data_IF_977643239901
#
_entry.id   IF_977643239901
#
_cell.length_a   1.000
_cell.length_b   1.000
_cell.length_c   1.000
_cell.angle_alpha   90.00
_cell.angle_beta   90.00
_cell.angle_gamma   90.00
#
_symmetry.space_group_name_H-M   'P 1'
#
loop_
_entity.id
_entity.type
_entity.pdbx_description
1 polymer ?
#
# COMPACT_ATOMS: atom_id res chain seq x y z
N UNK A 1 11.27 -20.96 12.34
CA UNK A 1 12.30 -20.31 12.46
C UNK A 1 12.28 -18.86 11.83
N UNK A 2 12.24 -18.53 12.95
CA UNK A 2 11.92 -16.76 13.28
C UNK A 2 12.73 -16.09 12.50
N UNK A 3 12.66 -15.33 11.81
CA UNK A 3 13.58 -14.57 10.78
C UNK A 3 13.31 -13.00 11.62
N UNK A 4 14.22 -12.62 12.95
CA UNK A 4 13.87 -11.49 13.61
C UNK A 4 14.22 -10.34 12.40
N UNK A 5 13.28 -9.93 11.34
CA UNK A 5 13.80 -8.46 11.17
C UNK A 5 13.67 -7.45 11.88
N UNK A 6 14.56 -6.42 12.31
CA UNK A 6 14.19 -5.38 12.98
C UNK A 6 14.13 -4.61 12.05
N UNK A 7 12.62 -3.93 12.48
CA UNK A 7 12.10 -3.20 11.90
C UNK A 7 12.68 -1.71 12.15
N UNK A 8 13.63 -1.08 11.50
CA UNK A 8 14.50 0.13 11.56
C UNK A 8 13.06 1.12 11.53
N UNK A 9 13.52 2.20 12.88
CA UNK A 9 12.98 3.54 13.11
C UNK A 9 13.88 4.43 12.24
N UNK A 10 13.64 4.82 11.14
CA UNK A 10 14.71 5.68 10.51
C UNK A 10 14.61 7.41 11.04
N UNK A 11 15.14 7.68 11.91
CA UNK A 11 15.49 9.27 12.19
C UNK A 11 15.69 9.77 10.68
N UNK A 12 15.07 10.36 10.31
CA UNK A 12 15.28 10.88 9.27
C UNK A 12 15.39 12.66 9.25
N UNK A 13 16.43 13.21 9.69
CA UNK A 13 16.76 14.38 10.15
C UNK A 13 16.82 15.20 8.68
N UNK A 14 15.25 16.37 9.14
CA UNK A 14 15.10 16.74 8.35
C UNK A 14 14.27 16.47 6.88
N UNK A 15 13.11 16.21 6.73
CA UNK A 15 12.56 15.82 5.26
C UNK A 15 10.66 16.14 5.48
N UNK A 16 11.14 17.20 4.44
CA UNK A 16 9.89 17.84 4.07
C UNK A 16 9.83 17.02 2.37
N UNK A 17 8.54 16.15 2.00
CA UNK A 17 8.55 15.25 0.98
C UNK A 17 7.64 15.49 0.02
N UNK A 18 7.89 15.35 -1.08
CA UNK A 18 6.47 15.98 -2.05
C UNK A 18 5.97 14.40 -2.33
N UNK A 19 5.04 14.89 -2.07
CA UNK A 19 4.08 13.77 -2.16
C UNK A 19 2.68 14.07 -3.06
N UNK A 20 1.82 13.17 -3.32
CA UNK A 20 0.42 13.61 -4.30
C UNK A 20 -0.85 12.75 -3.86
N UNK A 21 -1.77 13.23 -3.74
CA UNK A 21 -3.16 12.78 -3.18
C UNK A 21 -3.96 13.07 -4.65
N UNK A 22 -4.86 12.17 -4.90
CA UNK A 22 -5.77 12.13 -5.80
C UNK A 22 -7.55 11.75 -4.94
N UNK A 23 -8.17 12.82 -5.50
CA UNK A 23 -9.73 12.88 -4.86
C UNK A 23 -10.66 12.58 -5.63
N UNK A 24 -11.51 11.97 -5.58
CA UNK A 24 -12.49 11.82 -6.58
C UNK A 24 -13.79 13.09 -7.23
N UNK A 25 -14.26 13.68 -6.05
CA UNK A 25 -14.58 15.20 -5.61
C UNK A 25 -13.71 16.26 -5.38
N UNK A 26 -12.66 15.90 -5.37
CA UNK A 26 -11.83 16.92 -4.01
C UNK A 26 -11.93 16.93 -2.44
N UNK A 27 -10.88 17.84 -2.02
CA UNK A 27 -11.14 17.04 -0.50
C UNK A 27 -12.40 18.41 -0.33
N UNK A 28 -12.77 17.94 1.24
CA UNK A 28 -13.36 18.46 2.20
C UNK A 28 -13.40 19.07 3.53
N UNK A 29 -13.57 19.99 3.85
CA UNK A 29 -12.31 19.76 5.15
C UNK A 29 -11.03 20.36 5.75
N UNK A 30 -10.30 19.71 6.68
CA UNK A 30 -9.37 19.66 7.13
C UNK A 30 -8.94 18.41 6.47
N UNK A 31 -7.71 17.83 6.25
CA UNK A 31 -7.05 16.78 5.99
C UNK A 31 -7.49 16.00 7.23
N UNK A 32 -7.76 14.58 7.30
CA UNK A 32 -7.88 13.80 8.57
C UNK A 32 -7.77 12.33 7.81
N UNK A 33 -7.43 11.58 9.00
CA UNK A 33 -6.65 10.18 8.88
C UNK A 33 -8.72 9.39 8.41
N UNK A 34 -9.01 9.72 7.20
CA UNK A 34 -10.12 9.14 6.80
C UNK A 34 -9.83 8.42 5.96
N UNK A 35 -10.94 7.27 5.55
CA UNK A 35 -10.69 6.53 4.21
C UNK A 35 -11.88 5.30 4.50
N UNK A 36 -11.94 4.43 3.44
CA UNK A 36 -13.22 3.47 3.31
C UNK A 36 -12.62 2.74 4.08
N UNK A 37 -12.68 1.49 4.81
CA UNK A 37 -12.91 0.72 5.89
C UNK A 37 -11.96 -0.49 4.47
N UNK A 38 -10.85 -1.51 5.41
CA UNK A 38 -10.33 -2.05 4.65
C UNK A 38 -9.57 -1.94 3.36
N UNK A 39 -8.61 -0.82 3.99
CA UNK A 39 -7.66 -0.63 3.14
C UNK A 39 -5.97 -1.10 3.18
N UNK A 40 -5.54 -1.50 2.76
CA UNK A 40 -4.09 -1.94 2.85
C UNK A 40 -3.44 -1.57 4.15
N UNK A 41 -3.43 -0.74 4.46
CA UNK A 41 -2.22 0.10 5.52
C UNK A 41 -3.78 0.46 6.80
N UNK A 42 -5.01 0.09 6.66
CA UNK A 42 -6.02 0.87 7.54
C UNK A 42 -6.36 1.99 7.30
N UNK A 43 -7.20 2.44 8.14
CA UNK A 43 -7.51 3.90 7.58
C UNK A 43 -6.79 4.65 7.66
N UNK A 44 -6.98 5.94 7.20
CA UNK A 44 -5.31 7.00 7.20
C UNK A 44 -6.22 7.85 5.75
N UNK A 45 -5.06 8.97 5.43
CA UNK A 45 -4.84 9.73 4.66
C UNK A 45 -3.63 9.38 3.66
N UNK A 46 -4.03 8.64 2.40
CA UNK A 46 -3.60 8.18 1.59
C UNK A 46 -2.50 9.32 -0.06
N UNK A 47 -0.71 9.23 0.17
CA UNK A 47 -0.32 10.04 -0.53
C UNK A 47 0.80 9.22 -1.32
N UNK A 48 0.54 9.04 -2.38
CA UNK A 48 1.95 8.86 -3.57
C UNK A 48 2.70 9.42 -3.44
N UNK A 49 4.28 8.60 -3.88
CA UNK A 49 5.55 9.52 -3.83
C UNK A 49 5.49 9.68 -5.65
N UNK A 50 4.39 9.00 -6.63
CA UNK A 50 4.20 9.05 -7.85
C UNK A 50 3.33 9.76 -8.74
N UNK A 51 3.38 10.69 -8.94
CA UNK A 51 2.08 11.98 -9.88
C UNK A 51 1.38 11.18 -10.32
N UNK A 52 1.60 10.19 -11.19
CA UNK A 52 0.95 9.35 -12.01
C UNK A 52 -0.26 8.14 -11.63
N UNK A 53 0.40 8.28 -10.60
CA UNK A 53 -0.09 6.99 -9.82
C UNK A 53 -1.80 7.23 -8.79
N UNK A 54 -1.75 8.32 -8.22
CA UNK A 54 -3.25 8.91 -7.79
C UNK A 54 -3.81 9.68 -8.62
N UNK A 55 -3.39 9.41 -9.85
CA UNK A 55 -4.89 9.48 -11.44
C UNK A 55 -5.21 8.71 -11.89
N UNK A 56 -4.37 7.78 -11.79
CA UNK A 56 -5.24 6.20 -12.38
C UNK A 56 -6.26 5.40 -11.67
N UNK A 57 -5.94 5.73 -10.30
CA UNK A 57 -7.33 5.32 -9.47
C UNK A 57 -8.54 6.82 -9.57
N UNK A 58 -8.25 7.88 -9.86
CA UNK A 58 -9.43 8.63 -9.77
C UNK A 58 -9.78 9.08 -11.40
N UNK A 59 -9.25 8.65 -12.41
CA UNK A 59 -9.25 9.43 -13.72
C UNK A 59 -10.83 9.07 -14.30
N UNK A 60 -11.89 8.13 -13.47
CA UNK A 60 -12.65 7.56 -13.95
C UNK A 60 -14.08 8.69 -13.60
N UNK A 61 -13.36 9.42 -12.63
CA UNK A 61 -14.22 10.35 -12.04
C UNK A 61 -14.24 11.81 -12.77
N UNK A 62 -15.37 12.54 -13.29
CA UNK A 62 -15.16 14.29 -13.95
C UNK A 62 -14.61 15.17 -12.89
N UNK A 63 -15.07 15.21 -11.64
CA UNK A 63 -14.41 16.06 -10.87
C UNK A 63 -13.04 16.05 -9.93
N UNK A 64 -12.58 14.92 -10.56
CA UNK A 64 -11.06 14.24 -10.41
C UNK A 64 -10.34 15.99 -9.45
N UNK A 65 -9.41 15.89 -8.44
CA UNK A 65 -8.46 16.59 -8.66
C UNK A 65 -7.48 15.85 -7.90
N UNK A 66 -6.01 16.63 -8.47
CA UNK A 66 -4.81 16.03 -8.15
C UNK A 66 -4.84 17.08 -6.75
N UNK A 67 -3.79 16.75 -5.87
CA UNK A 67 -3.16 17.63 -4.98
C UNK A 67 -1.95 17.26 -4.88
N UNK A 68 -1.33 18.44 -5.03
CA UNK A 68 0.44 18.08 -4.34
C UNK A 68 0.62 18.82 -3.32
N UNK A 69 1.21 17.93 -2.50
CA UNK A 69 1.76 18.08 -1.01
C UNK A 69 3.08 18.32 -0.31
N UNK A 70 3.19 18.97 0.27
CA UNK A 70 4.44 19.01 1.21
C UNK A 70 4.26 18.14 2.54
N UNK A 71 5.06 17.37 2.75
CA UNK A 71 4.73 16.48 4.08
C UNK A 71 5.99 16.47 5.01
N UNK A 72 5.81 16.78 6.46
CA UNK A 72 6.98 16.64 6.78
C UNK A 72 6.61 15.54 7.81
N UNK A 73 7.73 14.96 8.00
CA UNK A 73 7.72 13.60 8.82
C UNK A 73 8.76 13.98 10.38
N UNK A 74 8.99 14.85 10.72
CA UNK A 74 9.70 15.46 12.03
C UNK A 74 8.72 15.39 13.12
N UNK A 75 9.28 14.05 14.25
CA UNK A 75 8.10 13.73 15.51
C UNK A 75 6.85 12.74 15.17
N UNK A 76 7.10 12.44 13.83
CA UNK A 76 5.71 11.70 13.87
C UNK A 76 6.44 10.16 13.91
N UNK A 77 5.59 9.18 14.70
CA UNK A 77 6.28 7.67 14.30
C UNK A 77 5.96 6.74 13.08
N UNK A 78 6.92 6.63 12.33
CA UNK A 78 7.10 6.38 11.18
C UNK A 78 7.45 4.76 11.06
N UNK A 79 6.06 4.12 10.52
CA UNK A 79 7.05 2.70 9.97
C UNK A 79 6.72 2.47 8.91
N UNK A 80 8.12 1.92 8.31
CA UNK A 80 8.51 2.02 6.85
C UNK A 80 8.65 0.31 6.65
N UNK A 81 7.51 -0.07 6.01
CA UNK A 81 7.40 -1.53 5.59
C UNK A 81 7.81 -1.67 4.14
N UNK A 82 9.15 -2.35 4.02
CA UNK A 82 9.60 -2.77 3.20
C UNK A 82 9.07 -4.03 2.19
N UNK A 83 9.15 -4.17 0.81
CA UNK A 83 7.78 -5.02 -0.19
C UNK A 83 8.49 -6.67 0.29
N UNK A 84 7.83 -7.60 0.82
CA UNK A 84 8.19 -8.60 1.17
C UNK A 84 6.84 -9.57 2.03
N UNK A 85 7.15 -10.77 2.76
CA UNK A 85 6.18 -11.25 3.01
C UNK A 85 5.24 -10.58 4.39
N UNK A 86 5.95 -9.70 5.77
CA UNK A 86 5.46 -8.85 6.61
C UNK A 86 4.38 -7.96 6.25
N UNK A 87 5.05 -7.46 5.08
CA UNK A 87 4.05 -6.40 4.13
C UNK A 87 3.17 -6.80 4.01
N UNK A 88 2.80 -8.15 2.74
CA UNK A 88 1.79 -8.89 2.28
C UNK A 88 1.19 -8.97 3.64
N UNK A 89 1.11 -10.37 4.64
CA UNK A 89 1.10 -10.32 5.56
C UNK A 89 -0.16 -9.27 6.48
N UNK A 90 0.93 -7.61 6.72
CA UNK A 90 -0.04 -7.32 7.08
C UNK A 90 -1.10 -5.94 6.25
N UNK A 91 -1.08 -6.33 4.94
CA UNK A 91 -2.14 -6.34 4.16
C UNK A 91 -3.23 -7.05 4.22
N UNK A 92 -2.91 -8.46 4.43
CA UNK A 92 -3.85 -9.24 4.11
C UNK A 92 -4.63 -9.12 5.87
N UNK A 93 -4.03 -8.75 6.91
CA UNK A 93 -4.47 -7.90 8.50
C UNK A 93 -5.67 -7.12 7.96
N UNK A 94 -4.81 -6.05 7.45
CA UNK A 94 -5.89 -4.48 7.40
C UNK A 94 -7.01 -5.09 6.44
N UNK A 95 -6.70 -6.07 5.28
CA UNK A 95 -8.03 -6.36 4.37
C UNK A 95 -9.00 -7.23 5.07
N UNK A 96 -8.42 -8.09 6.41
CA UNK A 96 -9.61 -8.68 7.24
C UNK A 96 -9.38 -10.01 6.58
N UNK A 97 -8.29 -10.56 6.18
CA UNK A 97 -8.26 -11.64 5.46
C UNK A 97 -7.64 -12.91 6.93
N UNK A 98 -7.48 -12.26 7.97
CA UNK A 98 -6.69 -12.90 8.96
C UNK A 98 -7.81 -13.05 10.22
N UNK A 99 -9.15 -12.61 9.64
CA UNK A 99 -10.03 -12.92 11.06
C UNK A 99 -10.40 -14.42 10.97
N UNK A 100 -9.77 -15.73 10.20
CA UNK A 100 -10.02 -16.11 10.98
C UNK A 100 -9.09 -16.98 11.79
N UNK A 101 -7.85 -16.58 12.20
CA UNK A 101 -6.85 -16.38 12.76
C UNK A 101 -6.83 -15.58 14.30
N UNK A 102 -7.89 -14.79 14.43
CA UNK A 102 -8.42 -13.91 15.65
C UNK A 102 -7.86 -14.09 17.13
N UNK A 103 -6.79 -14.02 17.47
CA UNK A 103 -6.07 -14.33 18.99
C UNK A 103 -4.60 -14.97 18.20
N UNK A 104 -4.64 -15.57 17.58
CA UNK A 104 -2.69 -16.12 17.42
C UNK A 104 -1.85 -15.13 17.60
N UNK A 105 -0.73 -15.59 17.82
CA UNK A 105 0.17 -14.92 17.92
C UNK A 105 0.62 -13.96 16.55
N UNK A 106 0.55 -14.17 15.76
CA UNK A 106 0.78 -13.37 14.44
C UNK A 106 -0.53 -12.70 14.11
N UNK A 107 -1.73 -12.78 14.49
CA UNK A 107 -2.76 -11.86 14.59
C UNK A 107 -2.03 -10.81 15.36
N UNK A 108 -2.11 -10.65 16.41
CA UNK A 108 -1.64 -9.78 18.01
C UNK A 108 -0.53 -9.58 17.13
N UNK A 109 0.51 -9.99 16.57
CA UNK A 109 1.75 -8.83 16.06
C UNK A 109 1.43 -7.82 15.06
N UNK A 110 0.38 -8.79 14.06
CA UNK A 110 0.24 -7.09 12.85
C UNK A 110 -1.39 -6.54 13.77
N UNK A 111 -1.67 -6.36 14.43
CA UNK A 111 -2.49 -5.83 15.35
C UNK A 111 -2.32 -4.19 15.94
N UNK A 112 -0.42 -5.21 16.94
CA UNK A 112 0.21 -3.87 17.07
C UNK A 112 0.84 -2.84 16.25
N UNK A 113 0.88 -3.80 14.95
CA UNK A 113 2.47 -2.83 14.34
C UNK A 113 1.70 -1.48 13.73
N UNK A 114 0.65 -1.30 13.88
CA UNK A 114 0.39 0.12 13.31
C UNK A 114 -0.67 1.39 15.39
N UNK A 115 -0.83 0.21 16.33
CA UNK A 115 -1.39 0.93 17.34
C UNK A 115 -0.69 2.26 17.55
N UNK A 116 0.82 2.68 17.35
CA UNK A 116 1.09 3.61 17.88
C UNK A 116 1.61 4.44 16.89
N UNK A 117 1.35 3.82 15.64
CA UNK A 117 1.97 4.65 14.29
C UNK A 117 1.85 5.95 13.90
N UNK A 118 1.97 7.04 13.63
CA UNK A 118 1.36 8.10 13.08
C UNK A 118 1.59 8.37 11.49
N UNK A 119 2.56 7.94 11.03
CA UNK A 119 2.57 7.43 9.12
C UNK A 119 3.12 5.92 9.11
N UNK A 120 2.63 5.30 8.20
CA UNK A 120 2.90 3.89 7.43
C UNK A 120 3.35 4.47 6.25
N UNK A 121 4.34 3.88 6.02
CA UNK A 121 5.23 3.96 4.78
C UNK A 121 5.55 2.44 3.81
N UNK A 122 4.98 2.50 2.34
CA UNK A 122 5.08 0.81 1.69
C UNK A 122 4.68 1.08 0.65
N UNK A 123 4.58 -0.06 -0.02
CA UNK A 123 4.51 -0.64 -1.11
C UNK A 123 2.82 -0.32 -1.62
N UNK A 124 2.64 0.15 -2.87
CA UNK A 124 1.00 0.30 -3.32
C UNK A 124 0.91 -0.58 -4.24
N UNK A 125 -0.50 -1.73 -3.56
CA UNK A 125 -0.74 -2.62 -4.16
C UNK A 125 -1.79 -2.36 -5.76
N UNK A 126 -1.12 -1.99 -6.58
CA UNK A 126 -1.67 -1.99 -8.11
C UNK A 126 -2.81 -3.10 -8.58
N UNK A 127 -3.01 -2.89 -9.51
CA UNK A 127 -4.12 -4.15 -9.77
C UNK A 127 -3.50 -5.26 -10.20
N UNK A 128 -2.13 -5.61 -10.67
CA UNK A 128 -0.98 -6.91 -10.70
C UNK A 128 -0.87 -7.14 -9.55
N UNK A 129 -0.38 -6.38 -8.84
CA UNK A 129 0.26 -7.14 -7.61
C UNK A 129 -0.87 -7.38 -6.58
N UNK A 130 -2.33 -6.93 -6.64
CA UNK A 130 -3.82 -7.47 -6.03
C UNK A 130 -3.80 -8.66 -6.11
N UNK A 131 -3.69 -8.90 -7.44
CA UNK A 131 -3.41 -10.66 -8.57
C UNK A 131 -2.82 -11.25 -7.78
N UNK A 132 -1.44 -11.28 -7.52
CA UNK A 132 -0.60 -12.43 -7.00
C UNK A 132 -0.74 -12.44 -5.23
N UNK A 133 -1.45 -11.12 -4.73
CA UNK A 133 -1.79 -11.10 -3.45
C UNK A 133 -2.74 -11.89 -3.21
N UNK A 134 -4.19 -11.76 -3.88
CA UNK A 134 -5.36 -12.78 -3.71
C UNK A 134 -5.24 -14.11 -3.96
N UNK A 135 -4.14 -14.41 -4.95
CA UNK A 135 -3.74 -15.87 -5.27
C UNK A 135 -2.55 -16.33 -4.29
N UNK A 136 -1.86 -15.25 -3.14
CA UNK A 136 -1.50 -15.92 -2.37
C UNK A 136 -2.47 -16.16 -0.92
N UNK A 137 -3.36 -15.06 -0.71
CA UNK A 137 -4.18 -15.40 0.69
C UNK A 137 -5.27 -16.60 -0.43
N UNK A 138 -4.98 -16.85 -1.05
CA UNK A 138 -6.37 -18.08 -1.82
C UNK A 138 -5.53 -19.66 -1.30
N UNK A 139 -4.45 -19.49 -1.11
CA UNK A 139 -3.51 -20.95 -1.05
C UNK A 139 -3.12 -21.40 -2.32
N UNK A 140 -3.03 -20.29 -3.67
CA UNK A 140 -3.09 -20.90 -4.80
C UNK A 140 -1.11 -20.87 -4.97
N UNK A 141 -0.44 -20.30 -4.50
CA UNK A 141 0.98 -19.84 -4.39
C UNK A 141 1.62 -19.75 -3.10
N UNK A 142 2.34 -19.68 -2.62
CA UNK A 142 3.89 -20.00 -2.08
C UNK A 142 4.20 -18.41 -1.59
N UNK A 143 4.34 -18.60 0.09
CA UNK A 143 5.35 -16.76 0.25
C UNK A 143 6.47 -16.81 -0.67
N UNK A 144 7.35 -17.89 -0.65
CA UNK A 144 8.48 -17.59 -2.30
C UNK A 144 7.98 -17.05 -3.80
N UNK A 145 7.15 -17.79 -4.20
CA UNK A 145 6.62 -17.15 -5.14
C UNK A 145 5.88 -15.89 -5.31
N UNK A 146 5.65 -15.52 -3.93
CA UNK A 146 4.56 -13.92 -3.61
C UNK A 146 5.94 -13.04 -3.79
N UNK A 147 6.98 -13.47 -2.79
CA UNK A 147 8.03 -12.29 -2.73
C UNK A 147 8.57 -12.12 -3.97
N UNK A 148 9.36 -13.20 -4.59
CA UNK A 148 9.66 -13.31 -5.76
C UNK A 148 8.91 -12.66 -7.22
N UNK A 149 7.47 -12.53 -6.64
CA UNK A 149 6.91 -11.83 -7.67
C UNK A 149 7.14 -10.41 -7.46
N UNK A 150 6.77 -10.19 -6.06
CA UNK A 150 6.60 -8.54 -5.84
C UNK A 150 8.28 -7.77 -5.70
N UNK A 151 9.29 -8.83 -6.05
CA UNK A 151 10.36 -7.83 -6.30
C UNK A 151 10.90 -8.04 -7.87
N UNK A 152 9.79 -8.62 -8.59
CA UNK A 152 9.68 -8.27 -10.44
C UNK A 152 9.18 -6.94 -10.36
N UNK A 153 8.35 -6.47 -9.62
CA UNK A 153 7.47 -5.20 -10.11
C UNK A 153 7.83 -4.27 -9.49
N UNK A 154 7.89 -3.37 -10.42
CA UNK A 154 8.27 -1.37 -10.53
C UNK A 154 7.34 -1.24 -9.24
N UNK A 155 7.02 -1.25 -8.40
CA UNK A 155 6.19 -0.49 -7.55
C UNK A 155 6.64 1.08 -6.89
N UNK A 156 5.54 1.87 -6.90
CA UNK A 156 5.74 2.86 -6.31
C UNK A 156 5.40 2.98 -4.68
N UNK A 157 6.23 3.56 -3.72
CA UNK A 157 5.70 3.76 -2.46
C UNK A 157 4.46 4.99 -2.04
N UNK A 158 3.98 4.58 -0.68
CA UNK A 158 2.38 5.60 -0.57
C UNK A 158 3.06 5.62 0.84
N UNK A 159 2.81 6.86 1.47
CA UNK A 159 2.98 7.30 2.73
C UNK A 159 1.22 7.08 3.06
N UNK A 160 0.72 7.07 4.68
CA UNK A 160 -0.45 6.72 4.86
C UNK A 160 -0.34 7.24 6.54
N UNK A 161 -1.00 8.73 6.25
CA UNK A 161 -1.44 9.54 7.64
C UNK A 161 -2.35 8.93 8.35
N UNK A 162 -2.22 8.24 9.76
CA UNK A 162 -3.21 7.14 10.48
C UNK A 162 -3.92 8.13 11.61
N UNK A 163 -3.01 9.34 12.26
CA UNK A 163 -3.22 10.01 13.35
C UNK A 163 -3.80 11.39 12.78
N UNK A 164 -4.76 12.05 13.47
CA UNK A 164 -4.62 13.58 13.23
C UNK A 164 -3.31 14.28 12.87
N UNK A 165 -2.31 14.07 14.02
CA UNK A 165 -0.89 14.59 14.23
C UNK A 165 -0.35 14.52 13.14
N UNK A 166 0.22 13.28 12.26
CA UNK A 166 0.20 13.20 10.66
C UNK A 166 -0.45 13.73 9.89
N UNK A 167 -1.73 14.27 9.63
CA UNK A 167 -2.44 14.53 8.87
C UNK A 167 -2.51 16.47 9.29
N UNK A 168 -2.09 17.19 10.31
CA UNK A 168 -1.73 18.46 10.51
C UNK A 168 -0.16 18.79 9.92
N UNK A 169 0.40 17.82 9.79
CA UNK A 169 1.91 18.00 9.19
C UNK A 169 1.73 17.84 7.39
N UNK A 170 0.75 17.66 6.68
CA UNK A 170 0.36 17.50 5.76
C UNK A 170 0.14 19.43 4.79
N UNK A 171 0.72 19.98 3.78
CA UNK A 171 0.24 20.95 3.58
C UNK A 171 -0.21 20.80 1.96
N UNK A 172 -0.82 21.19 1.16
CA UNK A 172 -1.26 21.11 0.12
C UNK A 172 -0.76 22.91 -0.63
N UNK A 173 0.35 21.93 -1.47
CA UNK A 173 0.81 23.38 -2.36
C UNK A 173 0.41 23.46 -3.59
N UNK A 174 -0.21 22.69 -4.36
CA UNK A 174 -1.05 22.34 -5.51
C UNK A 174 -2.46 22.02 -5.62
N UNK A 175 -3.16 22.54 -6.21
CA UNK A 175 -4.21 21.75 -6.65
C UNK A 175 -4.97 21.89 -8.11
N UNK A 176 -4.94 20.63 -8.75
CA UNK A 176 -4.74 20.37 -10.20
C UNK A 176 -6.30 19.91 -10.52
N UNK A 177 -7.56 20.71 -11.32
CA UNK A 177 -8.21 20.31 -11.95
C UNK A 177 -8.19 19.82 -13.13
N UNK A 178 -9.02 18.58 -13.69
CA UNK A 178 -8.44 17.90 -15.22
C UNK A 178 -10.06 18.31 -16.29
N UNK A 179 -9.45 18.31 -17.20
CA UNK A 179 -11.13 19.04 -18.72
C UNK A 179 -11.39 17.47 -18.94
N UNK A 180 -12.42 16.83 -19.31
CA UNK A 180 -12.70 15.45 -19.50
C UNK A 180 -12.09 14.81 -20.46
N UNK A 181 -10.96 15.84 -21.70
CA UNK A 181 -10.11 15.45 -22.91
C UNK A 181 -9.02 14.69 -22.08
N UNK A 182 -8.14 15.47 -21.01
CA UNK A 182 -7.30 15.15 -19.98
C UNK A 182 -7.41 13.91 -18.74
N UNK A 183 -8.28 14.05 -18.46
CA UNK A 183 -8.93 12.72 -18.10
C UNK A 183 -8.86 11.39 -19.05
N UNK A 184 -9.98 11.56 -20.04
CA UNK A 184 -9.90 10.33 -20.66
C UNK A 184 -8.44 9.56 -21.49
N UNK A 185 -7.11 10.68 -21.68
CA UNK A 185 -5.83 10.40 -21.62
C UNK A 185 -5.33 9.66 -21.27
N UNK A 186 -5.41 10.21 -19.98
CA UNK A 186 -5.14 9.55 -18.58
C UNK A 186 -5.97 8.35 -18.39
N UNK A 187 -7.00 7.75 -18.66
CA UNK A 187 -7.39 6.25 -18.75
C UNK A 187 -6.97 5.78 -19.40
N UNK A 188 -6.56 5.67 -21.04
CA UNK A 188 -5.88 5.61 -22.09
C UNK A 188 -4.71 5.18 -21.60
N UNK A 189 -3.64 5.62 -21.03
CA UNK A 189 -2.08 5.71 -20.35
C UNK A 189 -2.25 4.27 -19.36
N UNK A 190 -3.31 4.73 -18.69
CA UNK A 190 -3.30 3.54 -17.31
C UNK A 190 -3.55 2.29 -17.88
N UNK A 191 -4.21 2.03 -18.98
CA UNK A 191 -4.98 0.59 -19.68
C UNK A 191 -3.57 -0.07 -20.13
N UNK A 192 -2.46 0.63 -20.89
CA UNK A 192 -1.77 -0.01 -21.49
C UNK A 192 -0.11 -1.16 -21.33
N UNK A 193 -0.06 -0.05 -20.10
CA UNK A 193 0.71 -1.20 -19.03
C UNK A 193 0.81 -2.68 -18.83
N UNK A 194 -0.87 -2.73 -18.66
CA UNK A 194 -1.72 -3.86 -17.61
C UNK A 194 -1.05 -5.27 -17.86
N UNK A 195 -0.82 -5.46 -19.25
CA UNK A 195 -0.79 -6.32 -19.55
C UNK A 195 0.71 -6.95 -19.53
N UNK A 196 1.52 -6.65 -20.09
CA UNK A 196 2.88 -7.11 -19.97
C UNK A 196 3.14 -7.62 -18.82
N UNK A 197 3.08 -6.70 -17.61
CA UNK A 197 3.70 -7.46 -16.38
C UNK A 197 3.16 -8.49 -15.81
N UNK A 198 1.56 -9.21 -16.03
CA UNK A 198 1.00 -10.23 -15.93
C UNK A 198 1.62 -11.23 -16.28
N UNK A 199 2.26 -11.43 -17.30
CA UNK A 199 3.09 -12.17 -17.82
C UNK A 199 4.29 -12.84 -17.14
N UNK A 200 4.95 -11.93 -16.74
CA UNK A 200 6.10 -11.76 -15.77
C UNK A 200 5.67 -12.53 -14.45
N UNK A 201 4.78 -11.85 -13.98
CA UNK A 201 4.27 -12.39 -12.61
C UNK A 201 4.00 -13.82 -12.68
N UNK A 202 3.56 -14.02 -13.86
CA UNK A 202 2.87 -15.60 -14.18
C UNK A 202 4.27 -16.62 -14.43
N UNK A 203 5.18 -16.38 -14.72
CA UNK A 203 6.71 -17.45 -15.09
C UNK A 203 7.50 -17.21 -13.57
N UNK A 204 7.50 -16.08 -12.89
CA UNK A 204 7.84 -16.55 -11.22
C UNK A 204 6.86 -17.67 -10.72
N UNK A 205 5.59 -16.87 -10.38
CA UNK A 205 4.77 -18.03 -9.71
C UNK A 205 4.98 -19.58 -10.31
N UNK A 206 5.22 -19.86 -11.52
CA UNK A 206 5.29 -21.18 -11.94
C UNK A 206 6.49 -21.64 -11.54
N UNK A 207 8.08 -20.30 -11.76
CA UNK A 207 9.22 -21.27 -11.34
C UNK A 207 8.93 -21.64 -9.73
N UNK A 208 8.40 -20.88 -8.88
CA UNK A 208 8.79 -21.14 -7.51
C UNK A 208 7.44 -21.53 -7.05
N UNK A 209 6.87 -22.30 -7.30
CA UNK A 209 5.71 -23.14 -7.24
C UNK A 209 5.83 -23.86 -6.08
N UNK A 210 6.92 -24.84 -5.68
CA UNK A 210 6.72 -26.07 -5.12
C UNK A 210 7.67 -25.23 -4.09
N UNK A 211 7.94 -23.92 -3.73
CA UNK A 211 9.12 -23.69 -2.72
C UNK A 211 8.41 -22.72 -1.80
N UNK A 212 8.41 -22.80 -0.32
CA UNK A 212 8.07 -22.49 0.11
C UNK A 212 6.86 -23.28 1.35
N UNK A 213 5.96 -22.19 1.55
CA UNK A 213 4.97 -22.20 2.45
C UNK A 213 3.11 -21.28 1.79
N UNK A 214 2.48 -22.00 1.81
CA UNK A 214 0.98 -21.66 2.24
C UNK A 214 0.43 -20.48 3.13
N UNK A 215 -0.47 -19.64 2.51
CA UNK A 215 -0.56 -18.91 3.47
C UNK A 215 -1.18 -19.17 5.03
N UNK A 216 -2.15 -20.49 4.61
CA UNK A 216 -2.75 -21.24 6.05
C UNK A 216 -1.85 -21.96 6.47
N UNK A 217 -0.57 -22.37 6.07
CA UNK A 217 0.52 -23.39 6.20
C UNK A 217 1.12 -22.14 7.57
N UNK A 218 1.32 -20.74 6.76
CA UNK A 218 2.13 -20.14 7.87
C UNK A 218 1.37 -19.49 9.16
N UNK A 219 -0.05 -19.50 8.81
CA UNK A 219 -0.95 -18.87 9.91
C UNK A 219 -1.09 -19.93 11.24
N UNK A 220 -1.16 -21.29 10.26
CA UNK A 220 -1.37 -22.36 11.10
C UNK A 220 -0.24 -22.82 12.81
N UNK A 221 0.97 -22.43 12.00
CA UNK A 221 2.19 -22.46 12.78
C UNK A 221 2.43 -21.52 14.21
N UNK A 222 1.74 -20.56 13.62
CA UNK A 222 1.64 -19.87 14.86
C UNK A 222 0.43 -19.39 15.81
N UNK A 223 -0.36 -20.73 15.95
CA UNK A 223 -1.59 -21.07 16.85
C UNK A 223 -1.00 -21.73 18.28
#
# INVERSE_FOLDING_TARGET
>A
MFYNRIFYILSLTSQNLILYHGSKAGLVGNIAPVSRDRCNFGKGFYMGTERSQPLTLVCNYPNAKLYTLNVNLNGLNTLDLEVGLDWALFVAYNRGKMEPWRGTQIYRKFKSLSGDCDMIVGYIANDRMFVVLDRFFSGEITDKALVNSLSALELGKQYVALTQKACCQVDIIKTESFAEKELNLLKIKSEQPRFQGISAAEKICRLYRREGRFFDEIMEDEV
#
